data_IF_492241999208
#
_entry.id   IF_492241999208
#
_cell.length_a   1.000
_cell.length_b   1.000
_cell.length_c   1.000
_cell.angle_alpha   90.00
_cell.angle_beta   90.00
_cell.angle_gamma   90.00
#
_symmetry.space_group_name_H-M   'P 1'
#
loop_
_entity.id
_entity.type
_entity.pdbx_description
1 polymer ?
#
# COMPACT_ATOMS: atom_id res chain seq x y z
N UNK A 1 -2.69 -23.11 10.60
CA UNK A 1 -2.91 -21.74 10.61
C UNK A 1 -3.88 -21.24 9.92
N UNK A 2 -4.62 -20.29 10.41
CA UNK A 2 -5.57 -19.65 9.34
C UNK A 2 -5.36 -18.08 9.30
N UNK A 3 -5.36 -17.60 8.30
CA UNK A 3 -5.07 -16.15 7.59
C UNK A 3 -6.25 -15.47 8.68
N UNK A 4 -7.32 -15.89 8.68
CA UNK A 4 -8.29 -15.76 10.43
C UNK A 4 -7.83 -15.23 11.54
N UNK A 5 -6.82 -16.01 12.12
CA UNK A 5 -6.22 -16.22 12.99
C UNK A 5 -5.37 -14.76 13.26
N UNK A 6 -4.23 -14.17 12.56
CA UNK A 6 -3.66 -13.03 12.38
C UNK A 6 -4.49 -12.20 12.37
N UNK A 7 -5.30 -11.91 11.00
CA UNK A 7 -6.84 -10.95 11.02
C UNK A 7 -7.11 -10.34 12.28
N UNK A 8 -8.00 -11.35 13.39
CA UNK A 8 -7.96 -11.48 13.98
C UNK A 8 -7.67 -10.94 15.38
N UNK A 9 -5.98 -11.38 15.43
CA UNK A 9 -5.04 -11.20 16.35
C UNK A 9 -5.07 -9.44 16.66
N UNK A 10 -4.83 -9.16 15.01
CA UNK A 10 -4.22 -7.41 14.36
C UNK A 10 -5.35 -6.64 15.23
N UNK A 11 -6.84 -7.12 14.93
CA UNK A 11 -7.63 -6.10 15.25
C UNK A 11 -7.84 -6.00 16.78
N UNK A 12 -8.04 -7.37 17.35
CA UNK A 12 -8.14 -7.07 18.94
C UNK A 12 -6.69 -6.38 19.51
N UNK A 13 -5.53 -6.11 18.95
CA UNK A 13 -4.55 -5.01 19.16
C UNK A 13 -3.26 -6.10 20.03
N UNK A 14 -3.40 -7.17 19.73
CA UNK A 14 -2.58 -7.85 20.12
C UNK A 14 -0.73 -7.95 19.29
N UNK A 15 -0.58 -6.79 19.76
CA UNK A 15 0.77 -6.95 18.82
C UNK A 15 1.72 -8.25 19.09
N UNK A 16 1.61 -9.25 20.39
CA UNK A 16 2.67 -10.29 20.79
C UNK A 16 2.25 -11.09 20.05
N UNK A 17 0.92 -11.78 20.06
CA UNK A 17 0.53 -12.76 19.26
C UNK A 17 0.40 -12.55 18.09
N UNK A 18 -0.09 -11.25 17.10
CA UNK A 18 0.36 -11.22 15.71
C UNK A 18 1.85 -11.65 15.49
N UNK A 19 2.82 -10.54 15.89
CA UNK A 19 4.18 -10.88 15.60
C UNK A 19 4.44 -12.56 15.89
N UNK A 20 4.00 -13.48 16.73
CA UNK A 20 4.05 -14.31 16.95
C UNK A 20 3.56 -15.43 15.07
N UNK A 21 2.53 -14.87 15.03
CA UNK A 21 1.57 -15.78 14.31
C UNK A 21 1.73 -15.10 12.86
N UNK A 22 2.37 -14.24 12.71
CA UNK A 22 2.84 -13.65 11.63
C UNK A 22 4.48 -14.05 11.05
N UNK A 23 5.04 -14.66 12.00
CA UNK A 23 6.86 -15.07 11.70
C UNK A 23 6.17 -16.61 11.96
N UNK A 24 5.40 -17.33 12.21
CA UNK A 24 4.69 -18.60 12.16
C UNK A 24 4.13 -18.96 10.43
N UNK A 25 3.87 -18.02 9.65
CA UNK A 25 3.34 -17.65 8.40
C UNK A 25 4.72 -17.90 7.58
N UNK A 26 5.62 -16.62 8.05
CA UNK A 26 6.42 -16.19 7.26
C UNK A 26 7.50 -17.93 6.57
N UNK A 27 7.81 -18.49 8.35
CA UNK A 27 8.72 -19.72 8.77
C UNK A 27 7.71 -21.09 8.06
N UNK A 28 7.08 -21.28 8.04
CA UNK A 28 5.85 -22.46 7.48
C UNK A 28 5.27 -22.54 6.63
N UNK A 29 4.80 -21.44 6.00
CA UNK A 29 4.09 -21.27 5.59
C UNK A 29 4.57 -21.00 3.43
N UNK A 30 5.68 -20.19 4.14
CA UNK A 30 6.47 -19.59 2.69
C UNK A 30 5.45 -18.48 2.12
N UNK A 31 4.52 -18.19 2.52
CA UNK A 31 3.25 -17.41 2.29
C UNK A 31 3.44 -15.75 2.17
N UNK A 32 4.70 -15.17 1.89
CA UNK A 32 4.73 -13.77 2.14
C UNK A 32 3.38 -12.89 1.32
N UNK A 33 2.72 -13.41 0.44
CA UNK A 33 1.51 -12.55 -0.36
C UNK A 33 0.41 -12.82 0.35
N UNK A 34 0.05 -13.78 1.27
CA UNK A 34 -0.72 -13.73 2.49
C UNK A 34 -0.89 -12.61 3.57
N UNK A 35 0.29 -12.57 3.45
CA UNK A 35 0.74 -11.44 4.66
C UNK A 35 0.11 -9.82 3.96
N UNK A 36 0.32 -9.54 2.82
CA UNK A 36 0.54 -8.55 2.37
C UNK A 36 -1.41 -8.50 2.54
N UNK A 37 -2.03 -9.26 1.81
CA UNK A 37 -3.24 -9.61 1.61
C UNK A 37 -4.36 -9.20 3.46
N UNK A 38 -3.74 -9.86 4.31
CA UNK A 38 -4.22 -9.80 5.41
C UNK A 38 -4.07 -8.22 5.74
N UNK A 39 -2.89 -7.71 5.87
CA UNK A 39 -2.36 -6.18 6.10
C UNK A 39 -3.59 -5.53 5.47
N UNK A 40 -3.69 -5.72 3.96
CA UNK A 40 -4.85 -4.65 3.14
C UNK A 40 -6.21 -4.82 3.78
N UNK A 41 -6.76 -6.46 3.85
CA UNK A 41 -8.00 -6.39 4.45
C UNK A 41 -8.18 -5.75 5.96
N UNK A 42 -6.44 -5.47 6.72
CA UNK A 42 -7.05 -4.94 8.38
C UNK A 42 -6.80 -3.66 7.56
N UNK A 43 -6.53 -2.77 6.60
CA UNK A 43 -6.21 -1.70 6.52
C UNK A 43 -7.59 -1.27 5.93
N UNK A 44 -8.61 -2.37 5.17
CA UNK A 44 -9.77 -1.50 5.01
C UNK A 44 -10.83 -2.12 5.96
N UNK A 45 -10.83 -3.11 6.68
CA UNK A 45 -11.42 -3.27 8.19
C UNK A 45 -11.42 -1.64 9.04
N UNK A 46 -10.17 -0.97 9.58
CA UNK A 46 -9.68 0.04 9.57
C UNK A 46 -10.65 1.26 9.12
N UNK A 47 -10.63 1.46 8.07
CA UNK A 47 -11.06 2.10 7.03
C UNK A 47 -12.55 2.80 7.36
N UNK A 48 -13.45 1.01 7.67
CA UNK A 48 -14.65 1.46 8.28
C UNK A 48 -15.08 2.14 9.19
N UNK A 49 -13.78 2.50 10.31
CA UNK A 49 -14.50 3.27 11.50
C UNK A 49 -13.60 4.23 11.93
N UNK A 50 -12.08 4.60 10.67
CA UNK A 50 -10.58 5.38 10.86
C UNK A 50 -11.55 6.73 11.22
N UNK A 51 -11.40 7.77 11.90
CA UNK A 51 -11.30 9.17 12.43
C UNK A 51 -11.00 9.92 11.86
N UNK A 52 -11.29 11.15 11.11
CA UNK A 52 -10.37 12.04 10.68
C UNK A 52 -8.97 12.56 11.61
N UNK A 53 -8.93 12.32 12.74
CA UNK A 53 -7.87 12.91 13.79
C UNK A 53 -6.57 12.05 13.79
N UNK A 54 -7.21 10.47 12.98
CA UNK A 54 -6.03 9.78 13.36
C UNK A 54 -5.70 9.13 11.84
N UNK A 55 -6.62 9.84 10.90
CA UNK A 55 -6.15 9.03 9.41
C UNK A 55 -4.69 9.18 8.91
N UNK A 56 -3.68 10.40 9.17
CA UNK A 56 -2.75 10.42 8.97
C UNK A 56 -1.51 9.05 9.58
N UNK A 57 -1.77 8.68 10.54
CA UNK A 57 -1.67 7.23 11.35
C UNK A 57 -1.84 5.80 10.32
N UNK A 58 -3.05 6.15 9.40
CA UNK A 58 -3.60 5.29 8.29
C UNK A 58 -3.19 5.35 7.00
N UNK A 59 -2.88 6.54 7.17
CA UNK A 59 -1.79 7.27 5.63
C UNK A 59 -0.34 6.75 5.65
N UNK A 60 0.29 6.61 7.36
CA UNK A 60 1.64 6.36 7.13
C UNK A 60 1.51 4.56 7.40
N UNK A 61 0.68 3.94 7.56
CA UNK A 61 0.35 2.44 7.61
C UNK A 61 0.51 1.98 5.91
N UNK A 62 -0.12 2.62 4.98
CA UNK A 62 -0.49 2.64 3.52
C UNK A 62 0.79 2.85 2.90
N UNK A 63 1.35 3.73 3.29
CA UNK A 63 3.10 4.14 2.49
C UNK A 63 3.68 2.61 2.77
N UNK A 64 4.08 1.87 3.88
CA UNK A 64 5.06 1.18 4.88
C UNK A 64 4.45 0.06 4.10
N UNK A 65 3.13 -0.38 3.68
CA UNK A 65 2.80 -1.76 3.02
C UNK A 65 3.10 -1.59 1.60
N UNK A 66 2.82 -0.29 0.82
CA UNK A 66 2.88 -0.15 -0.45
C UNK A 66 4.12 -0.07 -0.34
N UNK A 67 5.53 0.17 0.35
CA UNK A 67 6.63 0.13 -0.12
C UNK A 67 7.39 -1.75 0.30
N UNK A 68 6.63 -2.33 1.29
CA UNK A 68 6.48 -3.88 1.63
C UNK A 68 6.28 -4.62 0.28
N UNK A 69 5.23 -4.18 -0.39
CA UNK A 69 4.59 -4.42 -1.66
C UNK A 69 5.46 -4.63 -2.83
N UNK A 70 6.59 -3.64 -3.12
CA UNK A 70 7.72 -2.67 -3.89
C UNK A 70 8.80 -3.50 -3.89
N UNK A 71 9.03 -4.48 -2.38
CA UNK A 71 10.20 -4.92 -2.43
C UNK A 71 10.10 -6.29 -2.02
N UNK A 72 10.93 -6.70 -3.17
CA UNK A 72 11.70 -8.21 -3.48
C UNK A 72 12.03 -8.81 -2.01
N UNK A 73 12.35 -8.19 -1.32
CA UNK A 73 13.42 -9.01 -0.37
C UNK A 73 11.89 -9.17 1.24
N UNK A 74 11.82 -10.12 1.83
CA UNK A 74 11.51 -10.52 3.40
C UNK A 74 12.01 -9.23 3.97
N UNK A 75 11.69 -7.90 4.94
CA UNK A 75 12.63 -7.25 5.96
C UNK A 75 11.58 -7.84 6.96
N UNK A 76 12.11 -8.84 8.33
CA UNK A 76 11.21 -9.01 9.30
C UNK A 76 11.36 -7.50 9.89
N UNK A 77 11.34 -7.00 10.19
CA UNK A 77 11.59 -5.55 10.99
C UNK A 77 10.66 -4.68 10.35
N UNK A 78 10.64 -4.81 9.00
CA UNK A 78 9.37 -3.80 8.63
C UNK A 78 7.89 -4.12 9.24
N UNK A 79 7.79 -5.76 8.55
CA UNK A 79 6.84 -6.63 8.86
C UNK A 79 6.19 -6.19 10.36
N UNK A 80 7.53 -6.48 11.70
CA UNK A 80 6.96 -6.14 12.83
C UNK A 80 6.14 -4.86 12.96
N UNK A 81 6.96 -3.77 12.31
CA UNK A 81 6.35 -2.32 12.47
C UNK A 81 5.49 -2.35 11.56
N UNK A 82 5.20 -2.96 11.04
CA UNK A 82 3.55 -2.75 10.11
C UNK A 82 2.68 -2.90 11.01
N UNK A 83 2.72 -4.64 11.57
CA UNK A 83 1.76 -5.26 12.91
C UNK A 83 1.21 -4.28 13.50
N UNK A 84 2.76 -3.63 14.46
CA UNK A 84 2.70 -3.08 15.38
C UNK A 84 1.61 -1.71 15.17
N UNK A 85 1.89 -1.06 14.33
CA UNK A 85 0.90 0.12 14.23
C UNK A 85 -0.40 -0.56 13.36
N UNK A 86 -0.40 -1.50 12.78
CA UNK A 86 -1.85 -1.53 12.73
C UNK A 86 -2.70 -1.92 14.14
N UNK A 87 -2.05 -2.73 14.74
CA UNK A 87 -2.47 -3.22 16.26
C UNK A 87 -2.92 -1.96 16.78
N UNK A 88 -2.02 -0.90 16.86
CA UNK A 88 -1.87 -0.13 17.95
C UNK A 88 -3.30 0.63 16.87
N UNK A 89 -3.43 1.20 16.07
CA UNK A 89 -4.82 1.56 15.25
C UNK A 89 -5.81 0.88 16.14
N UNK A 90 -6.09 -0.48 16.06
CA UNK A 90 -6.86 -1.35 16.00
C UNK A 90 -7.26 -0.81 17.59
N UNK A 91 -6.09 -1.22 18.51
CA UNK A 91 -6.46 -0.91 19.88
C UNK A 91 -7.23 0.53 20.52
N UNK A 92 -7.08 1.55 20.03
CA UNK A 92 -7.36 3.17 19.95
C UNK A 92 -9.03 3.04 19.25
N UNK A 93 -9.57 2.16 18.53
CA UNK A 93 -10.97 2.20 18.43
C UNK A 93 -11.48 1.13 19.11
N UNK A 94 -11.13 0.25 19.20
CA UNK A 94 -11.22 -0.45 20.59
C UNK A 94 -11.60 -0.44 21.72
N UNK A 95 -10.86 0.43 22.37
CA UNK A 95 -10.74 1.49 23.48
C UNK A 95 -12.24 2.97 23.23
N UNK A 96 -12.08 3.47 22.43
CA UNK A 96 -13.11 4.27 21.79
C UNK A 96 -14.37 3.54 20.34
N UNK A 97 -15.07 2.60 20.50
CA UNK A 97 -15.65 2.85 19.17
C UNK A 97 -16.24 3.61 18.78
N UNK A 98 -16.42 3.81 17.00
CA UNK A 98 -17.09 4.16 16.50
C UNK A 98 -17.86 3.41 15.37
N UNK A 99 -19.23 4.28 15.07
CA UNK A 99 -19.90 3.62 14.26
C UNK A 99 -19.13 3.40 12.23
N UNK A 100 -19.53 2.00 12.14
CA UNK A 100 -18.85 1.55 11.23
C UNK A 100 -19.56 1.81 9.62
N UNK A 101 -19.27 2.61 8.56
CA UNK A 101 -19.69 2.43 7.10
C UNK A 101 -19.89 1.05 6.74
N UNK A 102 -20.85 0.61 6.31
CA UNK A 102 -21.36 -0.59 5.51
C UNK A 102 -22.15 -0.92 5.96
N UNK A 103 -22.59 -1.19 7.53
CA UNK A 103 -23.28 -1.38 8.22
C UNK A 103 -24.83 -0.75 8.92
N UNK A 104 -25.07 0.20 7.99
CA UNK A 104 -26.22 0.79 8.25
C UNK A 104 -27.15 0.76 7.18
N UNK A 105 -28.56 0.45 6.94
CA UNK A 105 -29.37 0.36 6.52
C UNK A 105 -29.22 1.52 5.12
N UNK A 106 -29.75 1.21 3.46
CA UNK A 106 -29.83 2.32 2.82
C UNK A 106 -30.55 3.25 3.17
N UNK A 107 -31.89 3.20 3.87
CA UNK A 107 -32.97 3.81 3.84
C UNK A 107 -32.55 4.98 5.03
N UNK A 108 -31.85 4.32 6.28
CA UNK A 108 -31.30 5.48 7.38
C UNK A 108 -29.88 6.20 6.07
N UNK A 109 -29.30 5.34 5.90
CA UNK A 109 -28.28 6.47 5.02
C UNK A 109 -28.65 7.54 4.33
N UNK A 110 -29.39 7.16 3.29
CA UNK A 110 -30.12 8.20 2.38
C UNK A 110 -30.27 9.39 3.44
N UNK A 111 -31.12 9.68 4.47
CA UNK A 111 -31.86 10.44 5.29
C UNK A 111 -30.73 10.65 5.96
N UNK A 112 -29.60 10.72 6.75
CA UNK A 112 -28.76 11.12 7.16
C UNK A 112 -28.04 12.21 6.16
N UNK A 113 -28.05 11.55 4.55
CA UNK A 113 -26.88 12.40 3.83
C UNK A 113 -27.88 13.57 3.00
N UNK A 114 -29.34 13.27 3.17
CA UNK A 114 -30.61 13.41 2.03
C UNK A 114 -29.98 15.31 1.76
N UNK A 115 -29.86 16.03 3.05
CA UNK A 115 -29.24 17.40 2.81
C UNK A 115 -28.14 17.57 1.49
N UNK A 116 -27.35 17.02 1.80
CA UNK A 116 -25.89 16.70 0.67
C UNK A 116 -26.31 16.44 -0.24
N UNK A 117 -27.54 15.37 -0.86
CA UNK A 117 -27.66 14.78 -1.75
C UNK A 117 -28.75 15.73 -2.93
N UNK A 118 -29.35 16.24 -1.99
CA UNK A 118 -30.70 17.16 -2.57
C UNK A 118 -30.61 18.76 -2.75
N UNK A 119 -29.58 19.13 -1.82
CA UNK A 119 -28.55 20.67 -1.95
C UNK A 119 -27.18 20.95 -2.66
N UNK A 120 -27.19 19.82 -3.38
CA UNK A 120 -26.19 20.01 -4.89
C UNK A 120 -26.93 20.78 -5.71
N UNK A 121 -26.58 21.87 -6.01
CA UNK A 121 -26.77 23.26 -7.08
C UNK A 121 -25.52 22.79 -8.16
N UNK A 122 -24.49 22.61 -7.30
CA UNK A 122 -23.09 22.46 -8.36
C UNK A 122 -23.12 22.18 -9.02
N UNK A 123 -23.02 22.82 -10.39
CA UNK A 123 -22.46 22.15 -12.02
C UNK A 123 -21.68 22.19 -12.31
N UNK A 124 -20.92 20.95 -12.98
CA UNK A 124 -19.08 21.47 -13.22
C UNK A 124 -18.99 22.29 -14.61
N UNK A 125 -18.12 23.04 -14.72
CA UNK A 125 -17.73 24.31 -15.91
C UNK A 125 -17.44 23.23 -17.00
N UNK A 126 -17.70 23.64 -18.38
CA UNK A 126 -17.28 22.58 -18.81
C UNK A 126 -15.86 22.00 -19.16
N UNK A 127 -14.70 23.01 -18.85
CA UNK A 127 -13.48 22.79 -18.59
C UNK A 127 -13.59 21.63 -17.26
N UNK A 128 -13.97 22.01 -16.25
CA UNK A 128 -14.50 21.04 -15.29
C UNK A 128 -14.50 19.49 -15.97
N UNK A 129 -15.89 19.52 -16.91
CA UNK A 129 -16.22 18.07 -17.22
C UNK A 129 -15.27 17.21 -18.37
N UNK A 130 -14.15 17.59 -18.84
CA UNK A 130 -13.02 17.58 -19.77
C UNK A 130 -12.20 17.00 -18.89
N UNK A 131 -11.99 17.77 -17.75
CA UNK A 131 -10.70 16.82 -16.62
C UNK A 131 -10.88 15.28 -16.10
N UNK A 132 -12.28 15.14 -15.95
CA UNK A 132 -12.89 13.74 -15.96
C UNK A 132 -13.53 12.98 -16.94
N UNK A 133 -12.99 13.33 -18.48
CA UNK A 133 -13.07 12.31 -19.61
C UNK A 133 -12.88 10.86 -19.58
N UNK A 134 -11.59 10.50 -18.87
CA UNK A 134 -11.22 9.21 -18.81
C UNK A 134 -11.86 8.52 -17.53
N UNK A 135 -12.82 9.26 -17.48
CA UNK A 135 -13.82 8.37 -16.21
C UNK A 135 -14.86 8.95 -16.29
N UNK A 136 -15.52 9.56 -17.18
CA UNK A 136 -17.09 9.56 -17.23
C UNK A 136 -17.39 8.93 -18.66
N UNK A 137 -18.20 7.89 -18.05
CA UNK A 137 -19.19 7.30 -19.55
C UNK A 137 -19.37 8.62 -20.45
N UNK A 138 -19.36 7.46 -21.87
CA UNK A 138 -20.23 8.32 -22.78
C UNK A 138 -21.40 9.37 -22.49
N UNK A 139 -21.18 10.59 -23.19
CA UNK A 139 -22.76 11.47 -22.97
C UNK A 139 -24.26 10.79 -23.14
N UNK A 140 -24.08 9.87 -24.13
CA UNK A 140 -25.46 9.30 -24.29
C UNK A 140 -25.56 8.16 -23.16
N UNK A 141 -24.55 7.40 -22.22
CA UNK A 141 -25.12 6.32 -21.77
C UNK A 141 -25.96 6.81 -20.49
N UNK A 142 -26.90 6.11 -19.61
CA UNK A 142 -28.34 6.32 -19.29
C UNK A 142 -27.81 6.79 -17.39
N UNK A 143 -26.26 6.83 -16.88
CA UNK A 143 -25.68 7.14 -15.99
C UNK A 143 -24.94 8.23 -15.95
N UNK A 144 -24.80 9.05 -16.99
CA UNK A 144 -24.22 9.83 -17.41
C UNK A 144 -24.07 11.33 -16.45
N UNK A 145 -25.63 11.76 -16.37
CA UNK A 145 -25.99 12.63 -15.54
C UNK A 145 -26.18 12.65 -14.02
N UNK A 146 -25.51 11.04 -13.48
CA UNK A 146 -25.29 10.49 -12.15
C UNK A 146 -24.08 10.70 -11.74
N UNK A 147 -22.87 10.31 -13.02
CA UNK A 147 -21.43 10.50 -13.13
C UNK A 147 -21.33 11.99 -12.28
N UNK A 148 -21.67 12.81 -13.16
CA UNK A 148 -21.65 14.09 -13.22
C UNK A 148 -22.17 14.77 -11.45
N UNK A 149 -22.79 14.48 -11.44
CA UNK A 149 -23.73 14.76 -9.82
C UNK A 149 -22.87 14.18 -8.98
N UNK A 150 -22.42 13.13 -8.84
CA UNK A 150 -21.24 12.15 -7.91
C UNK A 150 -19.92 13.20 -7.88
N UNK A 151 -19.70 13.33 -8.99
CA UNK A 151 -18.24 14.33 -8.90
C UNK A 151 -18.51 15.99 -8.31
N UNK A 152 -19.50 16.20 -8.67
CA UNK A 152 -20.36 17.51 -8.20
C UNK A 152 -20.31 17.33 -6.30
N UNK A 153 -20.88 16.79 -5.75
CA UNK A 153 -21.28 16.39 -4.67
C UNK A 153 -20.05 16.03 -3.93
N UNK A 154 -18.91 15.35 -4.60
CA UNK A 154 -17.59 14.94 -3.21
C UNK A 154 -16.55 16.14 -3.96
N UNK A 155 -17.09 17.42 -5.18
CA UNK A 155 -15.85 18.39 -5.00
C UNK A 155 -16.79 19.62 -4.00
N UNK A 156 -18.17 19.55 -4.00
CA UNK A 156 -18.93 20.16 -3.37
C UNK A 156 -18.63 20.34 -1.77
N UNK A 157 -18.44 18.98 -1.39
CA UNK A 157 -18.61 18.95 0.07
C UNK A 157 -16.64 18.87 0.64
N UNK A 158 -16.36 18.41 -0.47
CA UNK A 158 -14.81 19.32 -0.04
C UNK A 158 -14.38 20.37 -0.31
N UNK A 159 -14.93 21.22 -1.28
CA UNK A 159 -15.10 22.70 -0.99
C UNK A 159 -15.39 23.55 0.19
N UNK A 160 -16.18 22.54 0.74
CA UNK A 160 -16.99 23.99 2.45
C UNK A 160 -15.88 23.72 3.35
N UNK A 161 -14.36 22.65 3.44
CA UNK A 161 -13.55 23.04 4.38
C UNK A 161 -12.99 24.09 3.91
N UNK A 162 -12.65 24.99 2.37
CA UNK A 162 -11.61 25.69 2.27
C UNK A 162 -11.47 26.62 3.30
N UNK A 163 -12.82 27.09 3.75
CA UNK A 163 -12.50 28.07 4.65
C UNK A 163 -12.42 28.13 6.00
N UNK A 164 -12.10 26.77 6.26
CA UNK A 164 -12.62 26.30 7.68
C UNK A 164 -10.83 25.93 8.61
N UNK A 165 -10.77 26.97 9.86
CA UNK A 165 -9.50 26.34 10.40
C UNK A 165 -9.84 24.73 10.81
N UNK A 166 -8.24 24.55 11.02
CA UNK A 166 -8.15 23.46 11.98
C UNK A 166 -8.56 23.18 13.16
N UNK A 167 -9.01 24.06 13.98
CA UNK A 167 -8.90 24.17 14.58
C UNK A 167 -11.21 24.12 14.77
N UNK A 168 -11.32 24.48 13.97
CA UNK A 168 -13.02 24.10 13.52
C UNK A 168 -13.23 22.39 13.47
N UNK A 169 -12.30 21.44 14.28
CA UNK A 169 -12.66 20.07 14.21
C UNK A 169 -13.91 19.36 14.41
N UNK A 170 -14.73 19.90 15.08
CA UNK A 170 -16.07 19.31 14.77
C UNK A 170 -16.66 19.68 13.56
N UNK A 171 -16.40 20.86 13.01
CA UNK A 171 -17.03 21.02 11.63
C UNK A 171 -16.56 19.88 10.48
N UNK A 172 -15.09 19.87 11.02
CA UNK A 172 -14.26 19.13 10.13
C UNK A 172 -14.42 17.45 9.62
N UNK A 173 -14.96 17.02 11.08
CA UNK A 173 -15.12 15.93 11.14
C UNK A 173 -16.58 15.28 10.79
N UNK A 174 -17.78 16.39 11.16
CA UNK A 174 -19.13 16.49 10.57
C UNK A 174 -19.14 15.90 9.14
N UNK A 175 -18.15 17.04 8.06
CA UNK A 175 -18.04 17.49 6.64
C UNK A 175 -17.57 16.17 6.35
N UNK A 176 -16.75 15.29 6.86
CA UNK A 176 -15.44 14.29 6.14
C UNK A 176 -16.53 13.31 6.89
N UNK A 177 -17.10 12.75 7.79
CA UNK A 177 -18.21 11.75 8.14
C UNK A 177 -19.43 11.83 6.96
N UNK A 178 -19.77 12.80 6.60
CA UNK A 178 -20.98 12.59 5.83
C UNK A 178 -20.23 12.69 4.22
N UNK A 179 -18.67 12.82 3.68
CA UNK A 179 -18.61 11.91 2.57
C UNK A 179 -18.34 11.05 2.66
N UNK A 180 -18.06 10.31 3.73
CA UNK A 180 -17.98 8.65 3.61
C UNK A 180 -19.08 8.15 3.46
N UNK A 181 -19.93 8.62 4.36
CA UNK A 181 -21.51 8.29 4.21
C UNK A 181 -22.09 8.56 2.40
N UNK A 182 -21.56 9.32 2.00
CA UNK A 182 -21.93 9.29 0.49
C UNK A 182 -21.58 9.06 -0.11
N UNK A 183 -20.13 8.13 -0.31
CA UNK A 183 -18.99 7.37 -0.79
C UNK A 183 -19.92 5.80 -0.49
N UNK A 184 -20.53 6.00 0.92
CA UNK A 184 -20.95 4.42 1.33
C UNK A 184 -22.01 4.25 0.58
N UNK A 185 -22.97 5.15 0.47
CA UNK A 185 -24.41 4.86 -0.31
C UNK A 185 -24.11 4.92 -1.91
N UNK A 186 -23.28 5.46 -2.35
CA UNK A 186 -23.06 5.42 -3.91
C UNK A 186 -22.40 4.13 -4.28
N UNK A 187 -21.63 3.49 -3.27
CA UNK A 187 -20.94 2.30 -3.53
C UNK A 187 -22.16 1.16 -3.50
N UNK A 188 -23.24 1.32 -2.56
CA UNK A 188 -24.30 0.64 -2.59
C UNK A 188 -24.98 0.36 -3.48
N UNK A 189 -25.58 1.31 -4.25
CA UNK A 189 -26.69 1.78 -5.21
C UNK A 189 -26.34 0.76 -6.35
N UNK A 190 -24.89 0.29 -6.39
CA UNK A 190 -24.93 -0.64 -7.69
C UNK A 190 -24.33 -0.38 -9.04
N UNK A 191 -24.65 1.03 -9.45
CA UNK A 191 -24.77 1.78 -10.34
C UNK A 191 -23.74 1.08 -11.07
N UNK A 192 -23.69 0.94 -12.58
CA UNK A 192 -22.35 0.99 -13.91
C UNK A 192 -22.00 1.94 -14.72
N UNK A 193 -20.81 2.06 -14.70
CA UNK A 193 -20.05 3.32 -14.91
C UNK A 193 -18.95 2.95 -15.92
N UNK A 194 -18.95 2.95 -16.93
CA UNK A 194 -18.15 2.46 -17.49
C UNK A 194 -17.36 3.63 -18.55
N UNK A 195 -15.40 3.00 -17.29
CA UNK A 195 -14.62 4.32 -17.87
C UNK A 195 -13.31 3.97 -18.05
N UNK A 196 -12.81 4.47 -19.15
CA UNK A 196 -11.98 4.46 -19.62
C UNK A 196 -10.57 4.47 -18.55
N UNK A 197 -10.68 4.32 -17.31
CA UNK A 197 -9.60 4.48 -16.05
C UNK A 197 -9.25 2.88 -15.40
N UNK A 198 -10.16 2.10 -15.91
CA UNK A 198 -10.67 1.04 -15.47
C UNK A 198 -11.82 0.18 -16.90
N UNK A 199 -11.17 -0.36 -18.17
CA UNK A 199 -11.78 -0.88 -19.15
C UNK A 199 -12.57 -1.82 -18.81
N UNK A 200 -12.01 -2.64 -17.77
CA UNK A 200 -12.08 -4.52 -17.63
C UNK A 200 -13.29 -4.21 -17.17
N UNK A 201 -13.60 -3.66 -15.90
CA UNK A 201 -14.79 -3.73 -15.17
C UNK A 201 -15.69 -2.42 -14.87
N UNK A 202 -16.89 -2.77 -14.85
CA UNK A 202 -17.89 -1.25 -14.77
C UNK A 202 -18.36 -1.04 -13.24
N UNK A 203 -17.55 -1.48 -12.42
CA UNK A 203 -17.90 -1.16 -11.16
C UNK A 203 -18.22 0.14 -10.86
N UNK A 204 -18.74 0.64 -10.10
CA UNK A 204 -18.71 1.93 -9.39
C UNK A 204 -17.27 2.34 -8.42
N UNK A 205 -17.10 1.56 -7.78
CA UNK A 205 -15.82 0.91 -7.30
C UNK A 205 -14.66 2.09 -7.97
N UNK A 206 -14.47 1.63 -9.27
CA UNK A 206 -13.63 2.44 -10.42
C UNK A 206 -13.72 3.52 -10.64
N UNK A 207 -15.23 4.16 -10.84
CA UNK A 207 -15.61 5.37 -10.72
C UNK A 207 -15.05 6.07 -9.72
N UNK A 208 -15.09 5.74 -8.74
CA UNK A 208 -14.87 7.08 -7.79
C UNK A 208 -13.25 6.71 -7.13
N UNK A 209 -12.56 5.54 -6.91
CA UNK A 209 -11.14 5.89 -7.70
C UNK A 209 -10.61 6.77 -8.90
N UNK A 210 -11.21 6.42 -10.02
CA UNK A 210 -10.54 7.37 -10.55
C UNK A 210 -11.11 9.15 -10.68
N UNK A 211 -12.20 9.65 -9.42
CA UNK A 211 -12.20 10.42 -9.54
C UNK A 211 -11.41 11.32 -8.60
N UNK A 212 -11.42 10.25 -7.30
CA UNK A 212 -9.65 10.73 -6.40
C UNK A 212 -8.76 10.89 -7.20
N UNK A 213 -7.95 9.89 -8.13
CA UNK A 213 -6.93 10.03 -8.46
C UNK A 213 -6.77 11.75 -9.74
N UNK A 214 -7.92 12.12 -10.76
CA UNK A 214 -8.34 13.44 -11.05
C UNK A 214 -8.02 14.16 -10.05
N UNK A 215 -8.58 14.52 -9.33
CA UNK A 215 -8.75 15.27 -7.77
C UNK A 215 -7.16 15.90 -7.10
N UNK A 216 -6.43 14.56 -6.75
CA UNK A 216 -5.67 14.04 -6.22
C UNK A 216 -4.19 13.51 -6.62
N UNK A 217 -3.04 14.09 -6.52
CA UNK A 217 -1.79 13.58 -7.13
C UNK A 217 -0.93 13.23 -6.13
N UNK A 218 -1.31 13.10 -4.66
CA UNK A 218 -0.55 13.06 -3.84
C UNK A 218 -0.59 11.49 -3.37
N UNK A 219 0.92 11.03 -2.80
CA UNK A 219 1.21 9.57 -2.78
C UNK A 219 0.36 8.67 -1.62
N UNK A 220 -0.28 9.20 -1.40
CA UNK A 220 -1.41 8.74 -0.12
C UNK A 220 -2.40 8.07 -0.46
N UNK A 221 -3.26 9.02 -1.93
CA UNK A 221 -3.88 8.31 -2.77
C UNK A 221 -3.22 7.10 -3.90
N UNK A 222 -2.32 7.32 -4.54
CA UNK A 222 -1.65 6.09 -4.88
C UNK A 222 -1.33 4.72 -4.62
N UNK A 223 -0.69 4.96 -3.11
CA UNK A 223 -0.85 4.22 -1.63
C UNK A 223 -2.12 3.39 -1.44
N UNK A 224 -3.04 4.27 -1.60
CA UNK A 224 -4.47 3.73 -1.13
C UNK A 224 -5.26 2.84 -2.71
N UNK A 225 -5.00 3.50 -3.50
CA UNK A 225 -4.82 2.82 -4.86
C UNK A 225 -4.44 1.24 -4.98
N UNK A 226 -3.16 1.33 -4.77
CA UNK A 226 -2.44 0.50 -4.97
C UNK A 226 -2.69 -0.82 -4.00
N UNK A 227 -3.33 -0.26 -2.79
CA UNK A 227 -3.75 -1.84 -1.67
C UNK A 227 -4.69 -2.05 -2.19
N UNK A 228 -5.54 -1.00 -2.69
CA UNK A 228 -6.59 -1.86 -3.23
C UNK A 228 -6.57 -2.82 -4.24
N UNK A 229 -5.71 -2.48 -5.60
CA UNK A 229 -5.70 -3.10 -6.64
C UNK A 229 -4.87 -4.14 -6.44
N UNK A 230 -3.85 -4.35 -5.66
CA UNK A 230 -2.90 -5.47 -5.42
C UNK A 230 -3.83 -6.80 -5.43
N UNK A 231 -3.26 -7.69 -6.35
CA UNK A 231 -3.79 -9.02 -6.45
C UNK A 231 -5.18 -9.07 -6.28
N UNK A 232 -5.82 -8.05 -7.28
CA UNK A 232 -7.43 -7.16 -6.89
C UNK A 232 -8.13 -8.64 -7.64
N UNK A 233 -8.84 -9.33 -6.69
CA UNK A 233 -10.19 -10.50 -7.40
C UNK A 233 -11.63 -9.71 -6.97
N UNK A 234 -12.58 -9.76 -7.70
CA UNK A 234 -13.80 -9.51 -7.58
C UNK A 234 -14.65 -9.92 -6.50
N UNK A 235 -14.01 -10.86 -5.75
CA UNK A 235 -14.65 -11.40 -4.58
C UNK A 235 -14.21 -10.21 -3.57
N UNK A 236 -12.78 -9.40 -3.45
CA UNK A 236 -12.08 -8.93 -2.41
C UNK A 236 -12.86 -7.62 -2.40
N UNK A 237 -14.02 -7.86 -3.81
CA UNK A 237 -14.18 -5.67 -3.68
C UNK A 237 -14.68 -5.51 -2.12
N UNK A 238 -15.86 -6.21 -1.76
CA UNK A 238 -16.60 -5.86 -0.59
C UNK A 238 -15.62 -5.76 0.97
N UNK A 239 -14.41 -6.73 0.81
CA UNK A 239 -13.53 -6.81 2.18
C UNK A 239 -12.74 -5.51 1.79
N UNK A 240 -12.66 -4.97 0.73
CA UNK A 240 -11.26 -3.61 0.42
C UNK A 240 -12.67 -2.32 0.23
N UNK A 241 -13.60 -2.14 0.71
CA UNK A 241 -14.81 -1.19 0.53
C UNK A 241 -14.23 0.30 1.47
N UNK A 242 -13.43 -0.16 2.63
CA UNK A 242 -12.96 0.43 3.63
C UNK A 242 -11.38 1.45 2.87
N UNK A 243 -11.46 0.50 2.13
CA UNK A 243 -10.18 1.63 1.55
C UNK A 243 -10.88 2.91 0.84
N UNK A 244 -11.83 2.59 0.28
CA UNK A 244 -12.37 3.63 -0.61
C UNK A 244 -13.65 4.73 0.44
N UNK A 245 -13.48 4.16 1.71
CA UNK A 245 -14.20 5.12 2.92
C UNK A 245 -13.54 5.72 3.35
N UNK A 246 -11.84 5.16 3.28
CA UNK A 246 -10.79 6.43 3.69
C UNK A 246 -10.77 7.37 3.14
N UNK A 247 -11.19 7.32 1.82
CA UNK A 247 -10.85 8.64 0.75
C UNK A 247 -11.61 9.81 1.17
N UNK A 248 -12.70 9.95 1.77
CA UNK A 248 -13.47 10.47 2.24
C UNK A 248 -12.62 11.43 3.52
N UNK A 249 -12.15 10.70 4.21
CA UNK A 249 -11.19 11.37 4.79
C UNK A 249 -9.99 12.03 4.42
N UNK A 250 -9.07 11.61 3.99
CA UNK A 250 -7.91 11.74 3.05
C UNK A 250 -7.77 12.94 2.61
N UNK A 251 -8.91 13.21 1.54
CA UNK A 251 -9.73 14.68 0.80
C UNK A 251 -9.27 15.59 1.76
N UNK A 252 -9.73 15.63 3.20
CA UNK A 252 -10.09 16.68 4.11
C UNK A 252 -8.20 17.00 4.43
N UNK A 253 -8.16 15.80 5.01
CA UNK A 253 -6.43 15.47 5.81
C UNK A 253 -5.54 16.42 4.94
N UNK A 254 -6.08 16.56 3.32
CA UNK A 254 -4.80 16.63 2.79
C UNK A 254 -4.95 18.60 3.02
N UNK A 255 -6.05 19.14 2.81
CA UNK A 255 -6.24 19.69 3.06
C UNK A 255 -5.95 20.83 4.33
N UNK A 256 -6.25 19.90 5.48
CA UNK A 256 -6.15 20.12 6.90
C UNK A 256 -5.13 19.38 7.72
N UNK A 257 -3.83 19.28 6.92
CA UNK A 257 -3.16 18.08 7.89
C UNK A 257 -2.90 18.84 8.83
N UNK A 258 -2.73 19.71 9.84
CA UNK A 258 -2.86 19.44 11.56
C UNK A 258 -4.22 18.99 12.04
N UNK A 259 -5.08 18.80 11.63
CA UNK A 259 -5.96 18.16 12.06
C UNK A 259 -5.79 16.49 12.79
N UNK A 260 -4.49 16.03 11.85
CA UNK A 260 -4.34 14.64 12.15
C UNK A 260 -3.00 14.43 12.65
N UNK A 261 -2.36 14.62 14.34
CA UNK A 261 -1.20 14.85 14.81
C UNK A 261 -0.28 13.64 14.28
N UNK A 262 -0.29 12.62 13.49
CA UNK A 262 0.29 11.25 13.42
C UNK A 262 0.61 10.71 14.91
N UNK A 263 1.45 9.48 14.50
CA UNK A 263 1.78 8.98 16.07
C UNK A 263 2.36 9.73 17.02
N UNK A 264 1.71 9.18 17.97
CA UNK A 264 1.95 10.06 19.75
C UNK A 264 3.15 9.57 20.28
N UNK A 265 4.14 9.90 21.09
CA UNK A 265 5.32 9.66 21.91
C UNK A 265 4.87 8.50 22.28
N UNK A 266 3.73 8.24 23.00
CA UNK A 266 3.74 7.14 23.90
C UNK A 266 3.31 5.66 22.63
N UNK A 267 3.09 5.82 21.25
CA UNK A 267 2.71 5.09 20.27
C UNK A 267 4.34 4.70 19.59
N UNK A 268 4.81 5.80 19.13
CA UNK A 268 6.10 6.04 19.08
C UNK A 268 7.18 5.46 19.64
N UNK A 269 7.19 5.25 21.05
CA UNK A 269 7.90 4.47 21.92
C UNK A 269 7.83 3.07 21.44
N UNK A 270 6.45 2.53 21.46
CA UNK A 270 5.80 1.19 20.77
C UNK A 270 6.86 0.91 19.86
N UNK A 271 6.53 1.54 18.96
CA UNK A 271 6.84 1.32 17.56
C UNK A 271 8.72 1.22 17.29
N UNK A 272 9.36 2.28 18.37
CA UNK A 272 10.93 2.28 18.62
C UNK A 272 10.76 0.78 18.92
N UNK A 273 10.42 0.57 20.30
CA UNK A 273 11.20 -0.79 21.05
C UNK A 273 10.59 -1.64 20.38
N UNK A 274 9.42 -2.46 19.48
CA UNK A 274 9.56 -3.16 18.37
C UNK A 274 10.42 -3.41 17.59
N UNK A 275 11.13 -1.94 16.62
CA UNK A 275 12.23 -1.69 15.92
C UNK A 275 13.17 -1.98 16.66
N UNK A 276 13.72 -1.61 17.49
CA UNK A 276 15.04 -2.71 18.48
C UNK A 276 15.47 -3.58 18.74
N UNK A 277 14.29 -4.61 19.09
CA UNK A 277 14.10 -5.95 19.28
C UNK A 277 13.90 -6.87 18.31
N UNK A 278 13.13 -6.33 17.07
CA UNK A 278 12.71 -7.25 15.89
C UNK A 278 13.77 -8.41 15.67
N UNK A 279 14.97 -8.52 15.36
CA UNK A 279 15.66 -9.45 14.75
C UNK A 279 16.30 -10.22 16.27
N UNK A 280 16.04 -9.68 17.45
CA UNK A 280 16.25 -10.63 18.73
C UNK A 280 14.85 -11.43 19.14
N UNK A 281 13.30 -11.37 18.88
CA UNK A 281 12.13 -11.70 19.05
C UNK A 281 12.16 -12.54 17.84
N UNK A 282 12.44 -12.29 16.57
CA UNK A 282 12.39 -13.19 15.40
C UNK A 282 13.34 -15.02 15.58
N UNK A 283 14.51 -14.44 16.30
CA UNK A 283 15.68 -15.40 16.35
C UNK A 283 14.87 -16.78 17.34
N UNK A 284 14.35 -15.81 18.93
CA UNK A 284 13.61 -16.24 19.51
C UNK A 284 12.51 -16.91 18.64
N UNK A 285 11.79 -16.65 18.50
CA UNK A 285 10.38 -16.99 17.55
C UNK A 285 10.76 -18.22 17.03
N UNK A 286 12.14 -18.60 16.02
CA UNK A 286 12.48 -19.19 15.01
C UNK A 286 12.81 -20.04 15.83
N UNK A 287 13.48 -20.36 16.57
CA UNK A 287 14.13 -21.10 17.33
C UNK A 287 13.00 -22.05 18.07
N UNK A 288 11.72 -21.52 18.80
CA UNK A 288 10.55 -22.17 19.34
C UNK A 288 9.97 -22.81 18.57
N UNK A 289 9.70 -22.30 17.11
CA UNK A 289 9.30 -23.08 15.96
C UNK A 289 9.93 -24.24 15.34
N UNK A 290 11.27 -24.42 15.08
CA UNK A 290 11.87 -25.03 14.76
C UNK A 290 12.48 -26.31 15.17
N UNK A 291 12.64 -26.05 17.31
CA UNK A 291 12.10 -26.90 18.14
C UNK A 291 10.60 -28.10 18.07
N UNK A 292 9.47 -27.32 18.04
CA UNK A 292 8.15 -27.86 17.97
C UNK A 292 8.48 -28.93 16.38
N UNK A 293 9.19 -28.26 15.34
CA UNK A 293 9.01 -28.91 14.42
C UNK A 293 9.99 -29.35 13.77
N UNK A 294 11.04 -30.65 14.11
CA UNK A 294 12.07 -30.50 13.91
C UNK A 294 12.10 -30.89 12.24
N UNK A 295 11.25 -31.54 10.99
CA UNK A 295 11.27 -31.01 9.81
C UNK A 295 11.94 -30.18 8.94
N UNK A 296 11.72 -28.71 9.63
CA UNK A 296 11.97 -27.83 8.98
C UNK A 296 13.51 -27.54 9.33
N UNK A 297 14.01 -27.92 9.88
CA UNK A 297 15.60 -27.91 10.64
C UNK A 297 15.92 -28.69 8.88
N UNK A 298 15.60 -29.73 8.95
CA UNK A 298 16.14 -30.24 7.36
C UNK A 298 15.97 -29.50 5.97
N UNK A 299 15.16 -28.81 5.66
CA UNK A 299 14.66 -28.14 4.39
C UNK A 299 15.38 -27.01 4.69
N UNK A 300 15.72 -26.07 5.69
CA UNK A 300 16.61 -24.87 6.22
C UNK A 300 18.20 -25.49 5.40
N UNK A 301 18.40 -26.76 6.06
CA UNK A 301 19.80 -27.31 6.12
C UNK A 301 20.13 -27.29 4.95
N UNK A 302 18.88 -27.95 3.32
CA UNK A 302 19.08 -28.64 2.07
C UNK A 302 19.37 -27.21 1.60
N UNK A 303 18.12 -26.30 2.06
CA UNK A 303 18.34 -24.85 1.30
C UNK A 303 19.93 -24.30 1.26
N UNK A 304 20.37 -24.08 2.41
CA UNK A 304 21.51 -23.71 2.54
C UNK A 304 22.57 -24.09 2.04
N UNK A 305 22.18 -25.65 1.56
CA UNK A 305 23.61 -26.14 0.72
C UNK A 305 23.71 -26.23 -0.36
N UNK A 306 21.97 -26.07 -0.87
CA UNK A 306 21.94 -25.82 -2.64
C UNK A 306 22.38 -24.39 -3.23
N UNK A 307 22.09 -22.99 -2.03
CA UNK A 307 22.97 -22.42 -2.41
C UNK A 307 24.53 -22.09 -1.69
N UNK A 308 24.78 -22.66 -1.24
CA UNK A 308 26.72 -22.84 -1.60
C UNK A 308 27.17 -24.04 -2.41
N UNK A 309 26.47 -24.68 -2.94
CA UNK A 309 26.58 -25.72 -4.03
C UNK A 309 26.53 -25.01 -5.43
N UNK A 310 25.83 -23.64 -5.63
CA UNK A 310 25.29 -22.52 -6.48
C UNK A 310 26.53 -21.91 -6.44
N UNK A 311 26.81 -21.44 -5.25
CA UNK A 311 28.23 -20.58 -5.23
C UNK A 311 29.61 -20.93 -5.71
N UNK A 312 29.48 -22.31 -6.12
CA UNK A 312 31.08 -23.01 -5.58
C UNK A 312 30.79 -24.17 -7.57
N UNK A 313 29.92 -23.73 -8.06
CA UNK A 313 29.34 -24.09 -9.85
C UNK A 313 30.53 -23.50 -11.14
N UNK A 314 31.55 -24.52 -10.66
CA UNK A 314 32.84 -23.27 -11.62
C UNK A 314 31.96 -23.34 -12.84
N UNK A 315 31.25 -24.23 -13.29
CA UNK A 315 30.29 -24.22 -14.76
C UNK A 315 29.52 -22.60 -14.66
N UNK A 316 28.77 -22.31 -13.37
CA UNK A 316 28.01 -21.72 -13.92
C UNK A 316 28.99 -20.00 -14.04
N UNK A 317 29.84 -20.01 -13.54
CA UNK A 317 30.78 -18.68 -13.62
C UNK A 317 31.61 -18.98 -14.99
N UNK A 318 32.05 -20.20 -15.70
CA UNK A 318 32.32 -20.04 -16.97
C UNK A 318 30.59 -19.60 -17.99
N UNK A 319 29.51 -20.08 -17.97
CA UNK A 319 28.35 -19.36 -18.65
C UNK A 319 28.14 -18.15 -18.81
N UNK A 320 28.64 -17.54 -17.33
CA UNK A 320 27.86 -15.72 -17.06
C UNK A 320 29.28 -15.03 -17.09
N UNK A 321 30.40 -15.67 -17.48
CA UNK A 321 31.83 -14.82 -17.61
C UNK A 321 31.56 -14.22 -18.89
N UNK A 322 31.12 -12.66 -19.12
CA UNK A 322 30.68 -12.14 -20.29
C UNK A 322 32.86 -11.72 -20.22
N UNK A 323 33.56 -11.79 -21.02
CA UNK A 323 34.64 -11.43 -21.28
C UNK A 323 34.28 -9.65 -21.21
N UNK A 324 35.06 -9.14 -20.56
CA UNK A 324 35.29 -7.35 -20.93
C UNK A 324 36.34 -7.22 -21.99
N UNK A 325 35.81 -6.77 -23.62
CA UNK A 325 37.18 -6.21 -23.89
C UNK A 325 37.76 -5.17 -23.06
N UNK A 326 39.13 -4.99 -22.72
CA UNK A 326 39.72 -3.75 -22.65
C UNK A 326 40.02 -3.00 -24.06
N UNK A 327 38.86 -2.33 -23.75
CA UNK A 327 39.22 -1.20 -24.65
C UNK A 327 40.26 -0.32 -25.25
N UNK A 328 40.82 -0.07 -23.68
CA UNK A 328 42.05 0.76 -23.64
C UNK A 328 43.44 -0.12 -23.61
N UNK A 329 43.60 -1.49 -24.31
CA UNK A 329 44.66 -2.40 -24.51
C UNK A 329 44.81 -2.14 -25.92
N UNK A 330 43.89 -1.64 -26.83
CA UNK A 330 43.52 -1.82 -28.25
C UNK A 330 44.67 -0.87 -28.30
N UNK A 331 44.79 0.20 -28.06
CA UNK A 331 46.04 1.38 -28.88
C UNK A 331 47.12 1.14 -27.94
N UNK A 332 47.58 0.54 -27.53
CA UNK A 332 48.80 -0.10 -26.53
C UNK A 332 49.54 -1.22 -27.02
N UNK A 333 48.71 -2.24 -28.18
CA UNK A 333 49.20 -3.15 -28.88
C UNK A 333 50.43 -2.46 -30.57
N UNK A 334 49.47 -1.73 -30.91
CA UNK A 334 49.90 -1.03 -32.23
C UNK A 334 50.85 -0.17 -31.70
N UNK A 335 51.37 0.59 -30.75
CA UNK A 335 52.53 1.52 -30.08
C UNK A 335 54.02 0.46 -29.85
N UNK A 336 53.66 -0.75 -29.86
CA UNK A 336 54.75 -2.10 -29.33
C UNK A 336 55.02 -2.59 -30.72
N UNK A 337 54.50 -2.93 -31.61
CA UNK A 337 55.24 -3.26 -32.78
C UNK A 337 55.52 -2.28 -33.56
N UNK A 338 56.28 -0.85 -33.92
CA UNK A 338 56.62 0.17 -34.43
C UNK A 338 58.19 0.35 -33.59
N UNK A 339 58.55 0.27 -32.43
CA UNK A 339 59.79 -0.24 -31.73
C UNK A 339 60.52 -0.83 -30.96
N UNK A 340 60.53 -1.67 -32.26
CA UNK A 340 62.06 -2.93 -32.23
C UNK A 340 62.52 -3.30 -33.79
N UNK A 341 63.01 -1.82 -34.02
CA UNK A 341 64.18 -2.23 -35.14
C UNK A 341 65.69 -1.75 -35.00
N UNK A 342 66.64 -2.34 -34.76
CA UNK A 342 68.31 -1.94 -34.18
C UNK A 342 68.61 -2.13 -32.54
N UNK A 343 68.40 -3.71 -32.35
CA UNK A 343 69.47 -4.68 -31.75
C UNK A 343 70.66 -4.23 -32.47
N UNK A 344 71.64 -3.99 -32.19
CA UNK A 344 73.13 -4.25 -33.06
C UNK A 344 73.66 -5.09 -32.59
N UNK A 345 73.95 -5.88 -33.77
CA UNK A 345 75.27 -7.63 -33.99
C UNK A 345 76.13 -6.70 -32.96
N UNK A 346 76.31 -7.92 -32.33
CA UNK A 346 77.91 -8.44 -31.37
C UNK A 346 78.80 -8.99 -32.62
N UNK A 347 79.71 -8.17 -33.19
CA UNK A 347 80.75 -9.09 -33.99
C UNK A 347 82.04 -9.29 -33.57
N UNK A 348 81.84 -10.66 -33.37
CA UNK A 348 83.67 -11.48 -32.63
C UNK A 348 83.50 -12.65 -34.25
N UNK A 349 84.91 -12.76 -34.66
CA UNK A 349 85.91 -12.66 -35.03
C UNK A 349 86.56 -12.48 -36.44
N UNK A 350 87.77 -12.20 -37.09
CA UNK A 350 88.70 -12.54 -37.60
C UNK A 350 89.13 -11.68 -38.70
N UNK A 351 90.74 -11.28 -37.99
CA UNK A 351 91.50 -11.52 -37.78
C UNK A 351 92.93 -10.54 -37.32
#
# INVERSE_FOLDING_TARGET
MTKDDLFTSICNGDIQNSILLSTQMIIIDESFDVLELIYIDVCSYIGTFAYITDIGKLADIYEDIANMIDTDKIIIKNIYIIITKLCILCDIYNKHPVAKCGNMSIALLKNKIAHILNANDMKLSQNGIMRFDGILPPNNHENYSTALGIIAIIIKTIKTTDDLSCDDIDKLVGISNNLRLVIDYILRKKIKIETKFYSTDDDISWFIWGVYSILYKEKVFENAFKLYNHEYKKKYKIKRQGLLYSLGLLCIYIHKQDISKGWTNKERNVIDKIDEISIKLYNEIRRDIISKNPELSEKTNKHTREEKIKENDGLNFLLNYVPEIDSNNADKQEARENKTNYAEIPRVIET
#
